data_IF_727149110103
#
_entry.id   IF_727149110103
#
_cell.length_a   1.000
_cell.length_b   1.000
_cell.length_c   1.000
_cell.angle_alpha   90.00
_cell.angle_beta   90.00
_cell.angle_gamma   90.00
#
_symmetry.space_group_name_H-M   'P 1'
#
loop_
_entity.id
_entity.type
_entity.pdbx_description
1 polymer ?
#
# COMPACT_ATOMS: atom_id res chain seq x y z
N UNK A 1 6.22 -5.28 -13.23
CA UNK A 1 7.53 -4.52 -13.26
C UNK A 1 8.48 -5.88 -12.63
N UNK A 2 8.69 -6.00 -11.68
CA UNK A 2 9.79 -7.35 -11.07
C UNK A 2 8.96 -8.59 -11.95
N UNK A 3 7.82 -9.04 -11.50
CA UNK A 3 7.64 -10.46 -12.29
C UNK A 3 7.51 -9.77 -14.24
N UNK A 4 7.59 -8.80 -14.47
CA UNK A 4 7.71 -8.27 -16.02
C UNK A 4 9.37 -8.62 -16.43
N UNK A 5 9.89 -8.61 -15.63
CA UNK A 5 11.56 -8.43 -16.10
C UNK A 5 12.04 -7.49 -16.16
N UNK A 6 11.95 -6.51 -15.70
CA UNK A 6 12.67 -5.44 -15.56
C UNK A 6 13.67 -4.81 -14.91
N UNK A 7 14.68 -4.47 -15.68
CA UNK A 7 16.19 -3.65 -14.45
C UNK A 7 15.72 -2.59 -13.69
N UNK A 8 14.82 -2.90 -12.75
CA UNK A 8 14.79 -2.25 -11.42
C UNK A 8 15.74 -1.04 -10.94
N UNK A 9 17.05 -1.11 -11.40
CA UNK A 9 17.97 0.17 -11.39
C UNK A 9 17.88 1.09 -12.65
N UNK A 10 17.65 0.74 -13.37
CA UNK A 10 17.40 1.55 -14.65
C UNK A 10 15.85 2.60 -14.16
N UNK A 11 14.74 1.71 -13.71
CA UNK A 11 13.54 1.88 -13.61
C UNK A 11 13.79 3.36 -12.60
N UNK A 12 14.91 2.80 -11.40
CA UNK A 12 14.57 3.94 -9.87
C UNK A 12 15.37 5.19 -10.64
N UNK A 13 16.64 4.80 -11.68
CA UNK A 13 17.22 5.67 -12.44
C UNK A 13 16.17 6.68 -13.10
N UNK A 14 15.17 6.43 -13.81
CA UNK A 14 14.39 6.81 -14.76
C UNK A 14 13.13 7.57 -13.65
N UNK A 15 12.56 7.15 -12.85
CA UNK A 15 12.12 7.57 -11.80
C UNK A 15 12.34 8.88 -11.12
N UNK A 16 13.51 8.71 -10.72
CA UNK A 16 14.72 9.84 -10.20
C UNK A 16 14.67 11.24 -11.04
N UNK A 17 15.09 10.72 -12.83
CA UNK A 17 14.88 11.88 -13.63
C UNK A 17 14.13 12.42 -14.08
N UNK A 18 12.43 11.35 -13.70
CA UNK A 18 11.18 11.98 -14.23
C UNK A 18 10.91 13.13 -13.20
N UNK A 19 11.00 12.75 -11.75
CA UNK A 19 10.01 13.43 -10.49
C UNK A 19 11.26 14.56 -10.33
N UNK A 20 12.80 14.59 -10.59
CA UNK A 20 13.04 15.76 -10.66
C UNK A 20 13.33 17.12 -11.71
N UNK A 21 12.73 16.72 -12.98
CA UNK A 21 12.46 17.46 -14.10
C UNK A 21 10.61 17.52 -13.42
N UNK A 22 9.62 17.01 -12.97
CA UNK A 22 8.59 17.32 -12.59
C UNK A 22 8.50 18.40 -11.09
N UNK A 23 9.52 17.96 -10.34
CA UNK A 23 9.43 18.90 -9.48
C UNK A 23 9.66 20.39 -9.68
N UNK A 24 10.84 20.13 -10.81
CA UNK A 24 11.23 21.79 -10.78
C UNK A 24 10.26 22.97 -11.93
N UNK A 25 9.48 21.72 -12.77
CA UNK A 25 8.27 22.30 -13.25
C UNK A 25 7.47 22.62 -12.32
N UNK A 26 6.84 22.04 -11.28
CA UNK A 26 6.64 22.58 -10.11
C UNK A 26 6.74 23.37 -9.19
N UNK A 27 7.82 23.95 -9.22
CA UNK A 27 8.94 25.00 -8.62
C UNK A 27 7.93 26.43 -8.95
N UNK A 28 7.85 27.43 -7.96
CA UNK A 28 6.81 28.51 -8.14
C UNK A 28 5.82 28.37 -8.39
N UNK A 29 4.50 27.34 -8.44
CA UNK A 29 3.82 27.13 -8.91
C UNK A 29 2.64 26.68 -7.53
N UNK A 30 3.29 26.51 -6.50
CA UNK A 30 2.97 26.08 -5.27
C UNK A 30 2.07 24.34 -5.29
N UNK A 31 2.49 23.80 -6.50
CA UNK A 31 2.32 22.51 -6.73
C UNK A 31 3.39 21.79 -5.78
N UNK A 32 2.65 20.56 -5.31
CA UNK A 32 3.90 19.51 -5.13
C UNK A 32 3.45 18.27 -5.83
N UNK A 33 4.60 16.87 -6.09
CA UNK A 33 4.40 16.27 -6.81
C UNK A 33 4.16 14.67 -5.44
N UNK A 34 3.24 14.12 -5.60
CA UNK A 34 3.30 12.84 -4.54
C UNK A 34 3.44 11.98 -5.65
N UNK A 35 4.49 10.76 -5.42
CA UNK A 35 4.79 9.48 -5.83
C UNK A 35 3.94 8.25 -4.87
N UNK A 36 2.92 7.75 -5.39
CA UNK A 36 2.69 6.72 -4.75
C UNK A 36 3.50 5.30 -4.67
N UNK A 37 3.47 5.35 -3.46
CA UNK A 37 4.31 3.76 -3.23
C UNK A 37 2.89 2.24 -3.80
N UNK A 38 3.31 1.94 -5.07
CA UNK A 38 2.62 0.83 -5.55
C UNK A 38 3.79 -0.32 -5.79
N UNK A 39 3.48 -1.73 -6.30
CA UNK A 39 3.97 -2.85 -6.65
C UNK A 39 5.18 -2.77 -7.04
N UNK A 40 6.01 -1.68 -7.56
CA UNK A 40 6.86 -1.22 -8.49
C UNK A 40 8.09 -0.96 -7.78
N UNK A 41 8.44 -0.54 -7.07
CA UNK A 41 9.65 -0.58 -5.46
C UNK A 41 9.57 -1.03 -4.28
N UNK A 42 10.37 -1.27 -3.98
CA UNK A 42 10.18 -1.70 -2.09
C UNK A 42 10.62 -0.37 -1.20
N UNK A 43 10.34 -0.30 -0.31
CA UNK A 43 10.40 0.58 0.83
C UNK A 43 12.19 1.15 0.40
N UNK A 44 12.81 0.39 0.16
CA UNK A 44 14.23 1.01 0.31
C UNK A 44 14.54 1.99 -0.81
N UNK A 45 13.79 1.38 -2.32
CA UNK A 45 13.96 1.95 -3.40
C UNK A 45 13.43 3.14 -3.12
N UNK A 46 12.41 3.37 -2.89
CA UNK A 46 11.30 4.30 -2.54
C UNK A 46 12.19 5.32 -1.70
N UNK A 47 13.03 5.15 -0.87
CA UNK A 47 13.60 5.97 0.38
C UNK A 47 14.88 6.59 -0.84
N UNK A 48 15.45 5.52 -1.26
CA UNK A 48 16.43 5.98 -2.38
C UNK A 48 16.26 7.25 -3.66
N UNK A 49 15.07 6.42 -3.97
CA UNK A 49 14.67 7.63 -4.97
C UNK A 49 14.32 9.17 -4.07
N UNK A 50 13.36 9.23 -3.06
CA UNK A 50 13.17 10.50 -2.59
C UNK A 50 14.56 11.11 -1.97
N UNK A 51 15.62 10.57 -1.57
CA UNK A 51 16.64 11.01 -1.46
C UNK A 51 17.39 11.54 -2.53
N UNK A 52 17.69 11.08 -3.85
CA UNK A 52 18.26 11.14 -4.76
C UNK A 52 17.22 12.06 -5.80
N UNK A 53 16.28 12.91 -5.43
CA UNK A 53 15.50 13.28 -5.65
C UNK A 53 15.40 14.70 -5.09
N UNK A 54 15.81 14.98 -3.63
CA UNK A 54 15.98 15.61 -2.95
C UNK A 54 15.54 17.24 -3.09
N UNK A 55 14.03 17.04 -3.09
CA UNK A 55 13.13 18.56 -3.08
C UNK A 55 11.91 19.13 -2.27
N UNK A 56 12.17 19.90 -1.77
CA UNK A 56 10.60 20.19 -1.32
C UNK A 56 9.29 20.24 -1.44
N UNK A 57 9.62 20.31 -3.19
CA UNK A 57 7.95 20.01 -4.19
C UNK A 57 7.61 18.36 -4.01
N UNK A 58 8.59 17.33 -3.82
CA UNK A 58 8.78 15.90 -3.79
C UNK A 58 7.89 15.49 -2.38
N UNK A 59 7.25 14.22 -2.05
CA UNK A 59 6.81 13.39 -1.25
C UNK A 59 6.00 12.43 -1.54
N UNK A 60 5.13 11.49 -0.98
CA UNK A 60 4.39 10.56 -0.56
C UNK A 60 2.71 10.41 -0.97
N UNK A 61 2.29 9.66 -1.63
CA UNK A 61 0.75 9.13 -1.41
C UNK A 61 1.13 7.42 -0.92
N UNK A 62 0.76 7.60 0.20
CA UNK A 62 0.93 6.74 1.23
C UNK A 62 0.02 6.08 1.00
N UNK A 63 0.25 4.83 0.38
CA UNK A 63 -0.66 3.89 0.44
C UNK A 63 -0.64 2.88 1.10
N UNK A 64 -1.85 2.17 2.41
CA UNK A 64 -1.63 1.39 2.77
C UNK A 64 -1.03 -0.12 2.90
N UNK A 65 -1.73 -0.66 1.92
CA UNK A 65 -1.66 -2.00 1.06
C UNK A 65 -0.90 -2.15 0.24
N UNK A 66 -0.29 -1.33 -0.52
CA UNK A 66 0.36 -1.70 -1.93
C UNK A 66 1.70 -2.27 -1.60
N UNK A 67 2.84 -2.36 -0.42
CA UNK A 67 3.99 -3.08 -0.70
C UNK A 67 3.29 -4.54 0.04
N UNK A 68 2.72 -4.97 0.31
CA UNK A 68 2.31 -6.38 0.65
C UNK A 68 2.89 -7.00 -0.89
N UNK A 69 2.85 -6.44 -2.08
CA UNK A 69 3.67 -7.22 -3.37
C UNK A 69 4.81 -7.43 -2.67
N UNK A 70 5.44 -6.73 -2.29
CA UNK A 70 7.24 -6.65 -2.11
C UNK A 70 7.31 -7.66 -0.92
N UNK A 71 6.23 -7.88 0.38
CA UNK A 71 6.50 -8.52 1.38
C UNK A 71 6.84 -7.40 2.72
N UNK A 72 6.89 -5.97 2.41
CA UNK A 72 7.36 -5.52 3.13
C UNK A 72 5.99 -5.21 4.44
N UNK A 73 6.47 -4.98 5.36
CA UNK A 73 5.59 -4.71 6.33
C UNK A 73 4.88 -3.06 6.57
N UNK A 74 3.24 -3.18 6.71
CA UNK A 74 3.00 -2.07 6.59
C UNK A 74 3.06 -0.67 7.55
N UNK A 75 3.93 -1.05 8.88
CA UNK A 75 3.83 0.05 9.82
C UNK A 75 5.19 0.44 9.93
N UNK A 76 6.45 -0.58 8.96
CA UNK A 76 7.47 -0.15 8.50
C UNK A 76 7.41 0.87 7.79
N UNK A 77 6.66 0.44 6.57
CA UNK A 77 6.62 1.62 5.32
C UNK A 77 6.23 2.97 5.62
N UNK A 78 5.30 2.76 6.11
CA UNK A 78 4.59 4.00 7.14
C UNK A 78 5.44 4.62 7.76
N UNK A 79 6.44 4.19 8.72
CA UNK A 79 7.19 5.26 9.11
C UNK A 79 8.33 5.82 8.27
N UNK A 80 8.70 5.01 7.98
CA UNK A 80 9.59 5.66 6.41
C UNK A 80 9.13 6.59 5.45
N UNK A 81 7.75 6.22 5.64
CA UNK A 81 7.46 7.60 4.11
C UNK A 81 6.51 8.87 4.89
N UNK A 82 6.19 8.61 6.32
CA UNK A 82 5.55 9.60 7.09
C UNK A 82 5.71 11.13 6.61
N UNK A 83 7.07 11.12 7.23
CA UNK A 83 7.92 12.63 6.96
C UNK A 83 7.70 13.55 6.36
N UNK A 84 7.87 12.65 5.28
CA UNK A 84 7.53 13.29 3.08
C UNK A 84 6.04 13.20 3.08
N UNK A 85 4.67 12.76 3.41
CA UNK A 85 3.34 12.22 3.16
C UNK A 85 2.34 13.65 2.64
N UNK A 86 2.36 13.61 1.32
CA UNK A 86 1.25 14.02 0.71
C UNK A 86 -0.25 14.33 0.64
N UNK A 87 -0.34 12.92 0.53
CA UNK A 87 -1.85 12.11 0.93
C UNK A 87 -1.74 10.94 0.99
N UNK A 88 -3.03 9.93 1.08
CA UNK A 88 -2.69 8.76 1.22
C UNK A 88 -3.67 7.92 0.40
N UNK A 89 -3.70 6.34 0.30
CA UNK A 89 -4.76 5.77 0.11
C UNK A 89 -5.23 4.62 0.98
N UNK A 90 -5.68 4.64 1.81
CA UNK A 90 -6.49 3.86 2.97
C UNK A 90 -7.00 2.72 2.16
N UNK A 91 -6.47 1.66 2.62
CA UNK A 91 -7.31 0.32 1.75
C UNK A 91 -7.07 -0.83 2.85
N UNK A 92 -7.31 -2.03 2.95
CA UNK A 92 -6.97 -2.80 3.83
C UNK A 92 -6.99 -4.72 3.34
N UNK A 93 -6.09 -5.86 3.67
CA UNK A 93 -6.76 -6.25 3.26
C UNK A 93 -6.49 -7.56 4.67
N UNK A 94 -6.92 -8.80 4.20
CA UNK A 94 -6.73 -10.48 4.61
C UNK A 94 -5.91 -10.89 4.24
N UNK A 95 -4.43 -11.58 5.02
CA UNK A 95 -3.83 -11.76 4.79
C UNK A 95 -4.04 -13.86 4.62
N UNK A 96 -4.51 -14.61 3.41
CA UNK A 96 -5.11 -15.72 3.40
C UNK A 96 -4.22 -16.96 3.15
N UNK A 97 -4.01 -17.86 3.71
CA UNK A 97 -2.76 -19.24 3.13
C UNK A 97 -3.24 -19.55 1.95
N UNK A 98 -2.35 -19.95 1.01
CA UNK A 98 -3.16 -20.82 -0.80
C UNK A 98 -1.78 -21.99 -0.60
N UNK A 99 -2.03 -23.02 -1.55
CA UNK A 99 -0.89 -23.85 -1.77
C UNK A 99 0.17 -23.42 -2.34
N UNK A 100 0.05 -21.96 -2.83
CA UNK A 100 1.46 -21.51 -3.37
C UNK A 100 2.10 -20.91 -2.14
N UNK A 101 1.44 -20.56 -1.13
CA UNK A 101 2.10 -19.60 -0.49
C UNK A 101 0.79 -18.36 0.40
N UNK A 102 0.84 -17.22 0.06
CA UNK A 102 -0.26 -16.24 0.56
C UNK A 102 -1.04 -16.03 -0.49
N UNK A 103 -2.21 -15.18 0.03
CA UNK A 103 -3.03 -14.03 -1.03
C UNK A 103 -3.36 -12.85 0.11
N UNK A 104 -4.12 -11.51 -0.24
CA UNK A 104 -3.89 -10.25 -0.30
C UNK A 104 -5.65 -10.59 -0.69
N UNK A 105 -6.28 -10.58 0.34
CA UNK A 105 -7.68 -10.65 -0.06
C UNK A 105 -8.04 -8.94 0.78
N UNK A 106 -9.04 -8.13 -0.18
CA UNK A 106 -9.33 -6.95 -0.48
C UNK A 106 -11.05 -6.96 0.68
N UNK A 107 -10.88 -5.68 1.76
CA UNK A 107 -11.66 -5.87 2.39
C UNK A 107 -12.04 -4.55 3.38
N UNK A 108 -12.81 -4.32 4.31
CA UNK A 108 -12.98 -3.21 4.63
C UNK A 108 -12.07 -2.40 5.38
N UNK A 109 -11.95 -1.20 5.57
CA UNK A 109 -10.54 -0.89 6.44
C UNK A 109 -10.35 -1.45 7.92
N UNK A 110 -11.85 -1.74 8.77
CA UNK A 110 -11.78 -2.05 9.77
C UNK A 110 -11.55 -3.77 10.15
N UNK A 111 -11.63 -4.17 8.77
CA UNK A 111 -11.77 -5.96 8.56
C UNK A 111 -10.61 -6.62 8.34
N UNK A 112 -9.69 -5.98 8.08
CA UNK A 112 -8.19 -6.17 7.49
C UNK A 112 -7.56 -6.50 8.70
N UNK A 113 -6.35 -7.20 8.30
CA UNK A 113 -4.74 -7.66 9.02
C UNK A 113 -4.09 -5.64 9.26
N UNK A 114 -3.81 -4.76 8.77
CA UNK A 114 -3.29 -3.64 8.81
C UNK A 114 -3.56 -2.70 9.53
N UNK A 115 -3.54 -2.53 11.06
CA UNK A 115 -3.89 -1.33 11.74
C UNK A 115 -3.64 -0.19 11.33
N UNK A 116 -4.56 0.20 10.77
CA UNK A 116 -5.02 1.39 10.22
C UNK A 116 -5.13 2.47 11.14
N UNK A 117 -5.76 2.46 12.53
CA UNK A 117 -5.78 3.40 13.73
C UNK A 117 -3.93 3.42 13.76
N UNK A 118 -2.75 2.61 14.08
CA UNK A 118 -1.94 3.48 14.52
C UNK A 118 -1.45 3.39 13.34
N UNK A 119 -1.53 3.33 11.87
CA UNK A 119 -1.14 4.05 10.71
C UNK A 119 -1.07 5.75 10.66
N UNK A 120 -2.85 5.77 11.25
CA UNK A 120 -3.07 7.32 10.86
C UNK A 120 -2.61 7.88 12.01
N UNK A 121 -2.14 7.12 13.16
CA UNK A 121 -1.76 8.33 14.45
C UNK A 121 0.00 8.71 13.66
N UNK A 122 0.60 7.47 13.19
CA UNK A 122 1.87 8.25 12.90
C UNK A 122 1.90 9.44 11.50
N UNK A 123 0.58 9.10 10.85
CA UNK A 123 0.57 10.15 9.87
C UNK A 123 0.26 11.57 10.51
N UNK A 124 -0.40 11.73 11.28
CA UNK A 124 -1.13 12.56 12.15
C UNK A 124 0.24 13.48 13.26
N UNK A 125 1.03 12.46 13.62
CA UNK A 125 2.30 12.95 14.16
C UNK A 125 3.22 13.94 13.05
N UNK A 126 3.26 13.74 11.90
CA UNK A 126 3.61 14.47 10.83
C UNK A 126 2.94 15.82 10.45
N UNK A 127 1.82 15.45 9.98
CA UNK A 127 0.76 16.37 9.09
C UNK A 127 -0.52 15.94 9.82
N UNK A 128 -1.21 16.77 10.63
CA UNK A 128 -2.31 16.56 11.67
C UNK A 128 -3.24 16.90 10.86
N UNK A 129 -2.58 17.68 9.39
CA UNK A 129 -3.93 17.97 8.50
C UNK A 129 -4.28 17.00 7.47
N UNK A 130 -3.21 16.19 7.32
CA UNK A 130 -3.42 15.05 5.85
C UNK A 130 -4.62 14.24 5.49
N UNK A 131 -5.16 14.55 4.62
CA UNK A 131 -6.64 14.05 3.99
C UNK A 131 -6.21 12.14 3.96
N UNK A 132 -7.17 11.62 4.87
CA UNK A 132 -7.25 10.39 4.64
C UNK A 132 -8.13 9.83 3.41
N UNK A 133 -7.31 9.84 2.01
CA UNK A 133 -8.52 9.17 0.85
C UNK A 133 -8.47 7.57 1.45
N UNK A 134 -9.73 7.07 1.35
CA UNK A 134 -10.07 5.78 1.28
C UNK A 134 -10.12 5.03 -0.29
N UNK A 135 -9.18 4.07 -0.72
CA UNK A 135 -9.32 3.51 -1.22
C UNK A 135 -9.72 1.84 -1.44
N UNK A 136 -10.89 1.46 -2.46
CA UNK A 136 -11.41 0.16 -2.08
C UNK A 136 -11.32 -0.70 -3.14
N UNK A 137 -11.21 -2.04 -3.55
CA UNK A 137 -10.79 -2.71 -4.73
C UNK A 137 -11.80 -3.90 -4.09
N UNK A 138 -12.91 -4.04 -4.10
CA UNK A 138 -13.65 -5.33 -2.96
C UNK A 138 -14.14 -6.35 -4.67
N UNK A 139 -14.16 -5.86 -5.74
CA UNK A 139 -14.25 -6.91 -7.08
C UNK A 139 -13.31 -7.76 -7.54
N UNK A 140 -12.31 -7.73 -6.68
CA UNK A 140 -11.01 -8.41 -7.10
C UNK A 140 -11.17 -9.59 -6.46
N UNK A 141 -10.33 -10.57 -7.26
CA UNK A 141 -10.12 -11.86 -6.14
C UNK A 141 -8.67 -11.30 -5.38
N UNK A 142 -8.44 -11.87 -4.69
CA UNK A 142 -7.13 -12.02 -3.65
C UNK A 142 -6.00 -11.84 -4.52
N UNK A 143 -5.03 -11.08 -4.21
CA UNK A 143 -3.92 -10.93 -4.97
C UNK A 143 -3.06 -12.16 -4.81
N UNK A 144 -2.12 -12.81 -5.33
CA UNK A 144 -1.18 -14.13 -4.67
C UNK A 144 0.00 -13.83 -4.56
N UNK A 145 0.44 -13.84 -3.95
CA UNK A 145 1.64 -13.74 -2.81
C UNK A 145 2.83 -15.86 -3.30
N UNK A 146 3.02 -15.61 -4.72
CA UNK A 146 3.43 -17.17 -4.56
C UNK A 146 4.83 -17.50 -3.86
N UNK A 147 4.98 -17.18 -2.83
CA UNK A 147 6.25 -17.22 -2.14
C UNK A 147 6.59 -18.69 -2.16
N UNK A 148 6.29 -19.68 -2.35
CA UNK A 148 6.43 -21.23 -2.30
C UNK A 148 6.59 -22.08 -3.98
N UNK A 149 6.58 -20.70 -4.58
CA UNK A 149 6.61 -20.95 -6.26
C UNK A 149 7.99 -21.35 -6.56
N UNK A 150 8.71 -22.57 -7.16
CA UNK A 150 10.02 -22.09 -7.53
C UNK A 150 10.51 -21.05 -8.42
N UNK A 151 11.45 -20.03 -8.23
CA UNK A 151 11.62 -19.21 -8.93
C UNK A 151 10.75 -17.33 -8.78
N UNK A 152 9.98 -18.07 -7.37
CA UNK A 152 9.51 -16.50 -6.81
C UNK A 152 10.77 -15.75 -6.54
N UNK A 153 11.52 -16.19 -5.61
CA UNK A 153 12.54 -15.73 -4.95
C UNK A 153 14.07 -15.02 -5.53
N UNK A 154 14.02 -15.48 -7.40
CA UNK A 154 14.75 -14.99 -7.94
C UNK A 154 14.50 -13.32 -8.32
N UNK A 155 13.29 -13.20 -8.45
CA UNK A 155 13.03 -11.82 -8.69
C UNK A 155 12.71 -10.68 -7.40
N UNK A 156 12.36 -11.45 -6.29
CA UNK A 156 12.45 -10.77 -5.17
C UNK A 156 13.81 -11.11 -4.06
N UNK A 157 15.05 -10.96 -4.59
CA UNK A 157 15.78 -11.19 -4.01
C UNK A 157 15.89 -10.43 -2.44
N UNK A 158 15.51 -10.17 -1.99
CA UNK A 158 15.58 -9.50 -0.89
C UNK A 158 14.27 -9.01 -0.06
N UNK A 159 13.48 -10.29 0.31
CA UNK A 159 12.45 -10.43 1.56
C UNK A 159 13.07 -9.65 2.69
N UNK A 160 12.23 -8.69 3.09
CA UNK A 160 12.72 -8.11 4.22
C UNK A 160 12.50 -9.10 5.36
N UNK A 161 12.83 -10.06 6.26
CA UNK A 161 12.76 -10.93 7.31
C UNK A 161 11.41 -10.94 8.07
N UNK A 162 11.87 -9.60 8.80
CA UNK A 162 10.60 -9.26 9.42
C UNK A 162 9.16 -9.04 9.11
N UNK A 163 9.19 -8.31 7.33
CA UNK A 163 7.90 -8.32 6.53
C UNK A 163 7.58 -9.92 6.53
N UNK A 164 8.06 -10.53 5.92
CA UNK A 164 7.97 -12.16 5.66
C UNK A 164 7.38 -12.72 6.92
N UNK A 165 7.90 -12.89 8.13
CA UNK A 165 7.34 -13.08 9.30
C UNK A 165 6.08 -12.43 9.96
N UNK A 166 5.42 -11.38 9.47
CA UNK A 166 4.77 -10.23 9.55
C UNK A 166 3.12 -10.75 9.03
N UNK A 167 3.70 -11.53 7.79
CA UNK A 167 2.33 -11.79 6.55
C UNK A 167 2.18 -13.12 7.02
N UNK A 168 3.19 -14.23 7.24
CA UNK A 168 3.15 -15.57 7.90
C UNK A 168 2.15 -15.65 9.26
N UNK A 169 2.48 -14.57 10.20
CA UNK A 169 1.87 -14.52 11.41
C UNK A 169 0.32 -13.90 11.10
N UNK A 170 0.06 -13.17 10.31
CA UNK A 170 -1.35 -12.76 9.89
C UNK A 170 -1.96 -14.21 9.47
N UNK A 171 -1.31 -15.03 8.37
CA UNK A 171 -2.17 -16.06 8.08
C UNK A 171 -2.38 -16.86 8.61
N UNK A 172 -1.49 -16.87 10.09
CA UNK A 172 -1.56 -17.92 10.81
C UNK A 172 -2.98 -17.76 12.09
N UNK A 173 -3.50 -16.88 12.27
CA UNK A 173 -4.21 -16.55 13.34
C UNK A 173 -5.74 -17.07 12.53
N UNK A 174 -6.15 -17.45 11.50
CA UNK A 174 -7.27 -17.64 10.55
C UNK A 174 -6.93 -19.09 11.09
N UNK A 175 -8.05 -20.12 11.06
CA UNK A 175 -8.13 -20.94 10.97
C UNK A 175 -9.51 -21.34 9.98
N UNK A 176 -10.45 -20.48 9.81
CA UNK A 176 -11.44 -20.85 8.32
C UNK A 176 -11.20 -19.50 7.11
N UNK A 177 -10.21 -20.58 5.94
CA UNK A 177 -10.08 -19.97 4.80
C UNK A 177 -11.36 -20.11 3.84
N UNK A 178 -12.04 -18.61 3.55
CA UNK A 178 -13.04 -18.88 2.66
C UNK A 178 -12.56 -19.35 1.28
N UNK A 179 -13.26 -19.82 0.77
CA UNK A 179 -12.93 -19.69 -0.83
C UNK A 179 -12.60 -18.47 -1.50
N UNK A 180 -11.62 -17.93 -1.91
CA UNK A 180 -11.34 -16.66 -2.80
C UNK A 180 -12.56 -16.54 -3.81
N UNK A 181 -13.37 -15.47 -3.29
CA UNK A 181 -13.84 -14.98 -4.37
C UNK A 181 -13.38 -15.12 -5.44
N UNK A 182 -13.90 -15.18 -6.52
CA UNK A 182 -13.68 -14.87 -7.85
C UNK A 182 -13.56 -13.25 -8.07
N UNK A 183 -12.76 -13.09 -9.56
CA UNK A 183 -13.57 -11.95 -9.89
C UNK A 183 -14.41 -11.31 -10.41
N UNK A 184 -15.41 -10.52 -9.78
CA UNK A 184 -16.35 -10.09 -9.99
C UNK A 184 -16.48 -9.36 -11.70
N UNK A 185 -17.42 -9.18 -12.72
CA UNK A 185 -17.57 -8.55 -13.56
C UNK A 185 -17.76 -7.32 -13.42
N UNK A 186 -17.05 -6.23 -13.82
CA UNK A 186 -17.44 -5.10 -14.28
C UNK A 186 -19.09 -4.77 -14.82
N UNK A 187 -19.63 -4.24 -13.45
CA UNK A 187 -21.11 -4.42 -13.20
C UNK A 187 -21.99 -3.77 -12.27
N UNK A 188 -23.65 -4.03 -12.32
CA UNK A 188 -24.21 -3.64 -11.04
C UNK A 188 -24.13 -4.20 -10.02
N UNK A 189 -23.20 -5.45 -9.76
CA UNK A 189 -22.90 -6.39 -9.18
C UNK A 189 -21.53 -6.04 -8.28
N UNK A 190 -20.61 -5.80 -8.68
CA UNK A 190 -19.02 -5.40 -8.60
C UNK A 190 -19.78 -4.13 -8.18
N UNK A 191 -20.33 -2.87 -8.70
CA UNK A 191 -20.69 -1.57 -8.07
C UNK A 191 -20.75 -1.85 -6.82
N UNK A 192 -22.29 -2.00 -6.50
CA UNK A 192 -23.12 -2.37 -5.58
C UNK A 192 -21.90 -2.98 -4.19
N UNK A 193 -21.40 -4.36 -3.71
CA UNK A 193 -20.60 -4.54 -2.96
C UNK A 193 -19.25 -3.37 -3.27
N UNK A 194 -18.89 -2.65 -3.90
CA UNK A 194 -17.58 -1.83 -3.64
C UNK A 194 -18.32 -0.41 -3.12
N UNK A 195 -19.59 0.14 -3.11
CA UNK A 195 -20.40 0.50 -2.49
C UNK A 195 -20.30 0.46 -1.54
N UNK A 196 -20.87 -0.66 -0.93
CA UNK A 196 -20.97 -1.02 0.67
C UNK A 196 -19.40 -1.21 1.30
N UNK A 197 -18.80 -1.72 0.55
CA UNK A 197 -17.36 -1.42 1.49
C UNK A 197 -17.13 0.05 1.76
N UNK A 198 -17.04 0.56 0.85
CA UNK A 198 -16.76 2.07 0.71
C UNK A 198 -17.52 2.27 1.98
N UNK A 199 -18.67 2.22 1.97
CA UNK A 199 -19.95 3.07 3.46
C UNK A 199 -19.65 2.13 4.41
N UNK A 200 -19.42 0.87 4.37
CA UNK A 200 -18.64 0.38 6.56
C UNK A 200 -17.39 0.63 6.50
N UNK A 201 -16.23 1.47 5.10
CA UNK A 201 -14.98 1.82 5.87
C UNK A 201 -14.78 3.21 6.07
N UNK A 202 -16.24 3.63 5.43
CA UNK A 202 -16.27 5.40 5.85
C UNK A 202 -16.89 4.92 7.25
N UNK A 203 -18.04 4.57 7.58
CA UNK A 203 -18.47 4.59 8.98
C UNK A 203 -16.97 4.24 10.03
N UNK A 204 -16.31 3.23 9.72
CA UNK A 204 -15.63 2.23 10.51
C UNK A 204 -14.43 3.84 10.91
N UNK A 205 -14.06 4.24 10.00
CA UNK A 205 -13.23 5.60 10.06
C UNK A 205 -13.56 6.65 10.86
N UNK A 206 -15.06 6.99 10.95
CA UNK A 206 -15.68 8.04 11.63
C UNK A 206 -15.56 7.92 12.90
N UNK A 207 -15.84 6.50 13.59
CA UNK A 207 -15.45 5.84 14.35
C UNK A 207 -14.50 5.61 15.03
N UNK A 208 -13.41 5.25 14.24
CA UNK A 208 -11.96 4.64 15.09
C UNK A 208 -11.22 5.85 14.73
N UNK A 209 -11.15 6.67 13.94
CA UNK A 209 -10.25 7.72 13.83
C UNK A 209 -10.82 9.34 13.87
N UNK A 210 -12.06 9.46 14.49
CA UNK A 210 -12.50 10.40 14.54
C UNK A 210 -11.99 11.35 15.46
N UNK A 211 -11.27 11.06 16.53
CA UNK A 211 -10.16 11.44 17.05
C UNK A 211 -9.46 12.38 16.45
N UNK A 212 -8.82 11.79 15.28
CA UNK A 212 -7.97 12.71 14.44
C UNK A 212 -8.63 13.57 13.67
N UNK A 213 -9.50 13.48 13.25
CA UNK A 213 -10.13 14.21 11.84
C UNK A 213 -10.40 15.27 12.56
N UNK A 214 -11.03 16.04 13.77
CA UNK A 214 -11.25 17.14 14.57
C UNK A 214 -10.36 18.04 14.34
N UNK A 215 -9.18 17.83 14.10
CA UNK A 215 -8.23 18.86 14.62
C UNK A 215 -7.95 19.98 13.10
#
# INVERSE_FOLDING_TARGET
TRDAGYDMTQLADDAVNIFCEACRAADGMRMKIAMENHADFTVRELAMIRDRVDSPAFGFTVDTANLAFDLDEPLRLTQLMAPDALTTHFKNYRVIRTPQGLALENCTLGDGDIDQVVIAEILARYHPGLHLNIEIHSQFAPFPLEILKPGYWDRHPSPPGDGLSWYLAKSWTRNDLPTPPANLADGPESWQLERKHLEQSIDWARKALGHLLTR
#
